data_IF_350958915841
#
_entry.id   IF_350958915841
#
_cell.length_a   1.000
_cell.length_b   1.000
_cell.length_c   1.000
_cell.angle_alpha   90.00
_cell.angle_beta   90.00
_cell.angle_gamma   90.00
#
_symmetry.space_group_name_H-M   'P 1'
#
loop_
_entity.id
_entity.type
_entity.pdbx_description
1 polymer ?
#
# COMPACT_ATOMS: atom_id res chain seq x y z
N UNK A 1 -19.73 14.13 -23.14
CA UNK A 1 -19.66 12.82 -21.94
C UNK A 1 -19.15 11.95 -22.64
N UNK A 2 -18.01 11.16 -22.45
CA UNK A 2 -16.58 10.26 -23.10
C UNK A 2 -16.27 9.31 -22.13
N UNK A 3 -17.28 8.26 -22.37
CA UNK A 3 -16.39 7.13 -22.14
C UNK A 3 -15.15 6.87 -21.96
N UNK A 4 -14.32 6.73 -21.37
CA UNK A 4 -12.79 6.45 -21.00
C UNK A 4 -12.60 4.97 -20.76
N UNK A 5 -13.69 4.04 -21.02
CA UNK A 5 -13.90 2.75 -20.87
C UNK A 5 -12.97 1.93 -21.46
N UNK A 6 -11.92 2.25 -22.39
CA UNK A 6 -10.89 1.66 -23.72
C UNK A 6 -9.86 1.55 -23.34
N UNK A 7 -9.31 1.98 -22.05
CA UNK A 7 -7.57 2.79 -22.06
C UNK A 7 -6.93 1.59 -21.04
N UNK A 8 -8.23 0.91 -20.57
CA UNK A 8 -7.17 -0.51 -19.43
C UNK A 8 -7.00 -1.90 -20.15
N UNK A 9 -7.07 -2.10 -21.00
CA UNK A 9 -6.67 -3.45 -21.77
C UNK A 9 -5.68 -3.22 -22.30
N UNK A 10 -4.65 -2.53 -22.20
CA UNK A 10 -3.14 -2.33 -22.84
C UNK A 10 -1.66 -2.15 -22.07
N UNK A 11 -2.39 -2.08 -20.56
CA UNK A 11 -1.22 -2.20 -19.33
C UNK A 11 -0.75 -3.00 -18.75
N UNK A 12 0.20 -3.71 -19.14
CA UNK A 12 1.03 -4.83 -18.33
C UNK A 12 1.61 -4.56 -17.23
N UNK A 13 1.52 -4.83 -16.09
CA UNK A 13 2.18 -4.51 -14.87
C UNK A 13 2.70 -5.76 -14.34
N UNK A 14 4.06 -5.33 -13.37
CA UNK A 14 4.90 -6.67 -12.99
C UNK A 14 5.18 -5.57 -11.21
N UNK A 15 4.78 -6.15 -10.71
CA UNK A 15 4.70 -5.66 -8.97
C UNK A 15 5.70 -7.03 -8.07
N UNK A 16 6.89 -6.38 -7.81
CA UNK A 16 7.61 -7.12 -7.03
C UNK A 16 8.30 -6.68 -5.59
N UNK A 17 7.46 -7.38 -4.78
CA UNK A 17 7.54 -7.56 -3.25
C UNK A 17 8.25 -8.15 -2.42
N UNK A 18 8.78 -7.27 -1.20
CA UNK A 18 9.60 -8.04 -0.50
C UNK A 18 8.77 -7.60 0.78
N UNK A 19 9.14 -9.35 1.31
CA UNK A 19 7.99 -8.87 2.48
C UNK A 19 8.65 -9.45 4.07
N UNK A 20 9.15 -8.52 5.02
CA UNK A 20 9.78 -8.80 5.86
C UNK A 20 8.74 -8.40 7.33
N UNK A 21 8.66 -9.74 8.39
CA UNK A 21 8.01 -9.56 9.51
C UNK A 21 8.83 -10.00 10.85
N UNK A 22 9.03 -9.24 11.70
CA UNK A 22 9.26 -9.41 12.88
C UNK A 22 8.40 -9.41 14.11
N UNK A 23 8.00 -10.76 14.92
CA UNK A 23 7.08 -10.69 15.93
C UNK A 23 8.18 -10.22 17.13
N UNK A 24 8.01 -9.44 18.40
CA UNK A 24 8.52 -9.33 19.80
C UNK A 24 7.00 -9.33 20.27
N UNK A 25 6.82 -10.67 21.39
CA UNK A 25 5.51 -10.67 22.05
C UNK A 25 4.86 -10.45 21.19
N UNK A 26 3.81 -9.58 21.80
CA UNK A 26 2.07 -8.91 21.29
C UNK A 26 2.24 -7.99 20.07
N UNK A 27 3.82 -7.89 19.57
CA UNK A 27 3.79 -6.57 18.43
C UNK A 27 4.61 -7.53 17.94
N UNK A 28 3.99 -6.79 16.17
CA UNK A 28 4.38 -7.14 14.96
C UNK A 28 4.86 -6.23 14.22
N UNK A 29 5.81 -5.69 13.55
CA UNK A 29 6.64 -5.16 13.22
C UNK A 29 6.54 -5.33 11.35
N UNK A 30 6.05 -4.78 10.74
CA UNK A 30 6.45 -5.08 9.15
C UNK A 30 7.00 -4.04 8.14
N UNK A 31 7.98 -4.80 7.48
CA UNK A 31 8.38 -3.58 6.14
C UNK A 31 8.54 -4.78 4.91
N UNK A 32 7.77 -3.72 4.25
CA UNK A 32 7.57 -3.93 3.13
C UNK A 32 8.35 -2.98 1.33
N UNK A 33 9.21 -3.32 1.07
CA UNK A 33 9.44 -2.51 -0.38
C UNK A 33 8.80 -3.32 -1.58
N UNK A 34 8.10 -2.35 -2.32
CA UNK A 34 7.31 -2.72 -3.30
C UNK A 34 8.16 -1.76 -4.42
N UNK A 35 8.36 -3.01 -5.84
CA UNK A 35 8.83 -2.37 -6.80
C UNK A 35 7.67 -2.62 -8.12
N UNK A 36 7.41 -1.65 -8.44
CA UNK A 36 6.27 -1.70 -9.45
C UNK A 36 7.19 -1.41 -10.98
N UNK A 37 6.60 -1.95 -12.03
CA UNK A 37 6.66 -1.41 -13.62
C UNK A 37 5.96 -1.82 -14.66
N UNK A 38 4.95 -0.88 -14.59
CA UNK A 38 4.15 -0.56 -15.97
C UNK A 38 4.39 -0.33 -16.88
N UNK A 39 4.28 -1.47 -18.26
CA UNK A 39 4.22 -1.29 -19.42
C UNK A 39 2.90 -0.93 -20.30
N UNK A 40 2.82 -0.17 -21.09
CA UNK A 40 1.82 0.76 -21.80
C UNK A 40 2.58 0.72 -23.51
N UNK A 41 1.68 0.00 -24.75
CA UNK A 41 2.30 -0.35 -25.69
C UNK A 41 2.78 0.97 -26.59
N UNK A 42 2.90 1.80 -26.59
CA UNK A 42 2.75 3.26 -26.41
C UNK A 42 3.42 4.26 -25.94
N UNK A 43 4.23 3.73 -24.84
CA UNK A 43 4.67 4.47 -23.70
C UNK A 43 6.16 3.83 -23.28
N UNK A 44 6.67 4.90 -22.62
CA UNK A 44 7.92 4.52 -21.96
C UNK A 44 7.36 3.71 -20.83
N UNK A 45 8.32 3.27 -20.23
CA UNK A 45 7.69 2.02 -18.79
C UNK A 45 7.86 2.96 -17.89
N UNK A 46 6.58 3.05 -16.82
CA UNK A 46 7.21 3.70 -15.62
C UNK A 46 6.89 3.09 -14.50
N UNK A 47 7.87 3.25 -13.63
CA UNK A 47 8.26 2.70 -12.96
C UNK A 47 8.44 3.71 -11.07
N UNK A 48 7.55 2.77 -10.32
CA UNK A 48 7.31 3.06 -9.26
C UNK A 48 8.37 2.19 -7.93
N UNK A 49 8.42 3.30 -6.95
CA UNK A 49 8.66 2.39 -5.66
C UNK A 49 7.73 3.06 -4.69
N UNK A 50 7.79 1.83 -3.81
CA UNK A 50 6.76 1.96 -2.39
C UNK A 50 7.46 1.89 -1.55
N UNK A 51 7.72 2.10 -0.07
CA UNK A 51 7.96 1.56 0.91
C UNK A 51 6.65 1.95 2.36
N UNK A 52 6.39 0.24 2.13
CA UNK A 52 5.12 0.40 3.36
C UNK A 52 5.68 -0.23 4.47
N UNK A 53 5.63 0.46 5.44
CA UNK A 53 5.98 0.25 6.77
C UNK A 53 4.76 -0.16 8.02
N UNK A 54 4.41 -0.82 9.02
CA UNK A 54 3.67 -1.31 10.10
C UNK A 54 3.93 -1.70 11.54
N UNK A 55 3.41 -1.45 12.15
CA UNK A 55 3.28 -2.12 13.72
C UNK A 55 1.83 -2.38 13.89
N UNK A 56 1.64 -3.58 14.60
CA UNK A 56 0.71 -3.50 14.68
C UNK A 56 0.66 -4.64 16.36
N UNK A 57 -0.24 -4.05 17.47
CA UNK A 57 0.03 -4.81 18.94
C UNK A 57 -1.23 -5.82 18.80
N UNK A 58 -1.05 -7.36 19.21
CA UNK A 58 -1.90 -8.31 19.22
C UNK A 58 -2.97 -7.69 20.76
N UNK A 59 -4.18 -7.49 20.54
CA UNK A 59 -5.20 -7.55 21.65
C UNK A 59 -5.63 -8.82 22.27
N UNK A 60 -5.75 -9.99 20.95
CA UNK A 60 -5.71 -11.68 21.07
C UNK A 60 -5.08 -12.08 19.96
N UNK A 61 -5.44 -13.55 20.02
CA UNK A 61 -4.83 -14.65 19.05
C UNK A 61 -5.79 -14.35 17.54
N UNK A 62 -6.88 -13.13 17.68
CA UNK A 62 -7.15 -12.48 16.28
C UNK A 62 -7.47 -11.40 15.72
N UNK A 63 -7.01 -10.12 17.00
CA UNK A 63 -7.42 -9.12 16.70
C UNK A 63 -6.40 -8.54 17.18
N UNK A 64 -5.88 -6.96 16.11
CA UNK A 64 -4.66 -6.63 16.54
C UNK A 64 -5.23 -4.82 15.71
N UNK A 65 -4.82 -4.29 16.69
CA UNK A 65 -4.57 -2.69 16.38
C UNK A 65 -3.17 -2.15 15.54
N UNK A 66 -3.07 -1.47 15.12
CA UNK A 66 -1.58 -1.03 14.25
C UNK A 66 -1.91 0.14 14.12
N UNK A 67 -0.88 0.65 12.97
CA UNK A 67 -0.58 1.86 11.91
C UNK A 67 0.13 1.25 11.29
N UNK A 68 -0.08 1.66 10.07
CA UNK A 68 1.04 1.42 8.63
C UNK A 68 1.12 2.58 8.01
N UNK A 69 2.40 2.86 7.45
CA UNK A 69 2.83 4.34 6.86
C UNK A 69 3.01 3.82 5.58
N UNK A 70 3.17 4.60 4.23
CA UNK A 70 3.62 4.04 3.19
C UNK A 70 4.21 5.65 2.35
N UNK A 71 5.28 5.49 2.11
CA UNK A 71 6.04 6.20 1.40
C UNK A 71 6.50 5.71 0.13
N UNK A 72 5.48 7.01 -0.64
CA UNK A 72 5.42 6.37 -2.98
C UNK A 72 6.12 7.31 -3.33
N UNK A 73 7.36 6.60 -4.26
CA UNK A 73 7.92 7.89 -5.01
C UNK A 73 7.21 7.69 -6.50
N UNK A 74 6.92 8.58 -6.95
CA UNK A 74 6.03 8.94 -8.45
C UNK A 74 7.26 9.63 -9.09
N UNK A 75 7.32 9.05 -10.34
CA UNK A 75 7.87 10.80 -11.18
C UNK A 75 6.29 10.76 -12.26
N UNK A 76 6.20 12.28 -12.33
CA UNK A 76 5.42 13.16 -12.64
C UNK A 76 5.93 14.45 -13.37
N UNK A 77 5.74 14.39 -14.66
CA UNK A 77 6.11 15.63 -15.51
C UNK A 77 7.29 15.43 -15.04
N UNK A 78 8.26 14.57 -15.46
CA UNK A 78 9.86 14.75 -15.49
C UNK A 78 10.50 15.39 -13.83
N UNK A 79 9.40 14.97 -13.21
CA UNK A 79 9.98 15.71 -11.52
C UNK A 79 9.50 14.24 -10.52
N UNK A 80 10.58 14.22 -9.77
CA UNK A 80 10.26 12.74 -8.65
C UNK A 80 9.49 13.77 -7.70
N UNK A 81 8.21 12.53 -6.88
CA UNK A 81 7.43 13.47 -6.06
C UNK A 81 6.98 12.83 -4.84
N UNK A 82 7.38 12.53 -3.75
CA UNK A 82 6.95 11.33 -2.69
C UNK A 82 5.72 11.95 -2.21
N UNK A 83 5.14 10.86 -1.81
CA UNK A 83 3.34 10.52 -1.07
C UNK A 83 3.82 10.36 -0.31
N UNK A 84 3.86 10.57 1.32
CA UNK A 84 3.98 10.14 2.34
C UNK A 84 2.12 9.83 2.98
N UNK A 85 1.56 9.02 3.60
CA UNK A 85 0.62 8.17 3.79
C UNK A 85 1.13 7.87 5.21
N UNK A 86 0.16 7.76 6.42
CA UNK A 86 0.04 7.45 7.61
C UNK A 86 -1.27 6.90 8.16
N UNK A 87 -1.40 5.85 8.74
CA UNK A 87 -2.74 5.81 9.61
C UNK A 87 -3.20 4.30 10.63
N UNK A 88 -4.02 5.03 11.09
CA UNK A 88 -4.56 3.55 11.50
C UNK A 88 -5.01 2.26 11.21
N UNK A 89 -5.00 1.11 11.59
CA UNK A 89 -4.92 -0.32 10.74
C UNK A 89 -5.96 -0.80 12.33
N UNK A 90 -7.10 -2.24 11.63
CA UNK A 90 -7.73 -2.77 12.40
C UNK A 90 -7.22 -4.12 11.46
N UNK A 91 -6.73 -5.12 12.20
CA UNK A 91 -7.04 -6.45 11.40
C UNK A 91 -7.37 -7.42 12.39
N UNK A 92 -8.22 -8.30 11.47
CA UNK A 92 -9.22 -9.49 11.78
C UNK A 92 -8.41 -10.93 11.48
N UNK A 93 -8.25 -11.78 11.96
CA UNK A 93 -7.69 -12.78 11.98
C UNK A 93 -8.24 -14.36 12.32
N UNK A 94 -8.35 -15.49 11.10
CA UNK A 94 -8.28 -16.66 11.77
C UNK A 94 -7.29 -17.59 11.35
N UNK A 95 -7.10 -19.20 11.53
CA UNK A 95 -6.60 -20.01 10.50
C UNK A 95 -6.72 -19.74 9.39
N UNK A 96 -7.46 -18.83 8.81
CA UNK A 96 -8.00 -19.20 7.23
C UNK A 96 -8.12 -18.12 6.80
N UNK A 97 -8.54 -17.08 7.12
CA UNK A 97 -8.80 -15.69 6.74
C UNK A 97 -8.30 -14.34 7.58
N UNK A 98 -7.92 -13.87 6.78
CA UNK A 98 -6.98 -12.38 7.19
C UNK A 98 -7.70 -11.33 6.99
N UNK A 99 -8.18 -10.37 7.68
CA UNK A 99 -8.97 -8.98 6.92
C UNK A 99 -7.99 -7.43 7.27
N UNK A 100 -7.72 -7.06 6.90
CA UNK A 100 -7.28 -5.46 7.64
C UNK A 100 -8.23 -4.75 6.89
N UNK A 101 -8.53 -3.30 7.77
CA UNK A 101 -9.21 -2.23 7.15
C UNK A 101 -8.24 -1.07 7.52
N UNK A 102 -8.27 0.01 7.33
CA UNK A 102 -7.16 0.86 7.88
C UNK A 102 -7.93 1.93 7.00
N UNK A 103 -7.73 3.38 7.43
CA UNK A 103 -7.52 4.61 7.12
C UNK A 103 -6.24 5.22 7.29
N UNK A 104 -5.71 5.67 5.33
CA UNK A 104 -4.60 6.35 5.33
C UNK A 104 -5.10 7.96 5.20
N UNK A 105 -4.17 8.62 5.73
CA UNK A 105 -4.09 10.12 5.78
C UNK A 105 -2.58 10.70 5.06
N UNK A 106 -2.82 10.93 3.56
CA UNK A 106 -1.61 11.92 2.95
C UNK A 106 -1.33 13.15 3.48
N UNK A 107 -0.08 13.17 3.92
CA UNK A 107 0.62 14.12 4.48
C UNK A 107 1.45 15.22 3.59
N UNK A 108 1.61 15.13 2.35
CA UNK A 108 2.23 15.51 1.80
C UNK A 108 1.86 16.62 1.18
N UNK A 109 0.52 16.29 0.74
CA UNK A 109 -0.10 17.13 -0.13
C UNK A 109 -0.66 18.26 -0.02
N UNK A 110 -1.25 19.57 -0.48
CA UNK A 110 -1.84 20.50 -0.25
C UNK A 110 -3.00 20.13 0.66
N UNK A 111 -3.88 19.44 0.13
CA UNK A 111 -4.24 19.02 0.66
C UNK A 111 -4.43 18.01 1.28
N UNK A 112 -4.89 17.73 2.30
CA UNK A 112 -4.71 15.93 3.13
C UNK A 112 -6.09 15.59 2.83
N UNK A 113 -5.65 14.35 1.80
CA UNK A 113 -6.66 13.13 1.66
C UNK A 113 -6.32 12.16 1.87
N UNK A 114 -7.76 11.09 2.45
CA UNK A 114 -7.71 10.01 3.21
C UNK A 114 -7.97 8.88 2.35
N UNK A 115 -7.55 7.66 2.03
CA UNK A 115 -7.35 6.35 1.53
C UNK A 115 -7.77 5.05 2.55
N UNK A 116 -9.00 4.46 2.39
CA UNK A 116 -9.48 3.40 2.91
C UNK A 116 -8.53 2.24 2.53
N UNK A 117 -7.90 1.59 3.43
CA UNK A 117 -7.24 0.26 3.40
C UNK A 117 -8.09 -0.71 3.35
N UNK A 118 -8.35 -1.51 2.69
CA UNK A 118 -8.96 -2.90 2.48
C UNK A 118 -7.88 -3.63 2.20
N UNK A 119 -7.40 -4.98 2.84
CA UNK A 119 -6.99 -5.85 2.52
C UNK A 119 -7.19 -7.65 2.76
N UNK A 120 -6.89 -8.49 2.07
CA UNK A 120 -7.94 -9.67 2.28
C UNK A 120 -6.76 -10.74 1.64
N UNK A 121 -6.88 -11.92 3.14
CA UNK A 121 -5.51 -12.40 2.40
C UNK A 121 -6.50 -14.19 2.93
N UNK A 122 -6.03 -15.34 2.00
CA UNK A 122 -6.89 -16.02 2.13
C UNK A 122 -5.79 -18.02 2.47
#
# INVERSE_FOLDING_TARGET
>A
MEYKLFSSLSKHGFEFKFIVSKELGSFVFGFNPVYEISVDYYTTPKHEFKVIGGSSFALNESIFLGFESEIKYEVKDSNYVSVFSLGPTVSIGSSKIWLNIGILFNLTKEAMKSRILLSFYL
#
